data_IF_185444048713
#
_entry.id   IF_185444048713
#
_cell.length_a   1.000
_cell.length_b   1.000
_cell.length_c   1.000
_cell.angle_alpha   90.00
_cell.angle_beta   90.00
_cell.angle_gamma   90.00
#
_symmetry.space_group_name_H-M   'P 1'
#
loop_
_entity.id
_entity.type
_entity.pdbx_description
1 polymer ?
#
# COMPACT_ATOMS: atom_id res chain seq x y z
N UNK A 1 -16.49 -5.89 -0.49
CA UNK A 1 -16.27 -6.20 -0.63
C UNK A 1 -16.30 -6.18 -0.89
N UNK A 2 -16.32 -6.87 -0.77
CA UNK A 2 -15.83 -6.85 -0.41
C UNK A 2 -16.44 -6.98 -0.03
N UNK A 3 -16.10 -7.19 -0.02
CA UNK A 3 -16.62 -7.65 0.61
C UNK A 3 -16.14 -8.01 0.54
N UNK A 4 -15.92 -8.37 0.85
CA UNK A 4 -15.44 -8.77 0.54
C UNK A 4 -15.40 -9.35 0.15
N UNK A 5 -16.39 -9.30 0.17
CA UNK A 5 -15.96 -10.33 -0.16
C UNK A 5 -15.73 -10.07 -0.25
N UNK A 6 -15.67 -9.86 0.54
CA UNK A 6 -15.69 -10.68 0.09
C UNK A 6 -16.04 -10.77 0.56
N UNK A 7 -16.11 -10.72 0.47
CA UNK A 7 -15.93 -10.66 0.10
C UNK A 7 -15.87 -10.46 -0.04
N UNK A 8 -16.28 -11.13 -0.29
CA UNK A 8 -16.16 -10.79 -0.75
C UNK A 8 -16.53 -11.73 -1.03
N UNK A 9 -16.34 -11.77 -0.99
CA UNK A 9 -16.12 -12.05 -1.02
C UNK A 9 -16.98 -12.58 -0.60
N UNK A 10 -17.25 -12.01 -0.25
CA UNK A 10 -17.73 -12.85 0.13
C UNK A 10 -18.43 -12.51 -0.17
N UNK A 11 -18.63 -12.67 -0.30
CA UNK A 11 -19.40 -12.71 -0.82
C UNK A 11 -19.43 -13.02 -1.54
N UNK A 12 -19.56 -12.86 -1.64
CA UNK A 12 -19.41 -13.60 -2.42
C UNK A 12 -19.60 -13.94 -2.42
N UNK A 13 -20.21 -14.92 -2.02
CA UNK A 13 -20.12 -16.11 -2.12
C UNK A 13 -20.78 -16.41 -1.46
N UNK A 14 -20.94 -16.67 -1.90
CA UNK A 14 -21.66 -17.18 -1.78
C UNK A 14 -22.33 -17.79 -2.50
N UNK A 15 -22.80 -17.86 -2.69
CA UNK A 15 -23.10 -18.15 -2.99
C UNK A 15 -22.43 -19.11 -3.56
N UNK A 16 -23.22 -19.66 -3.67
CA UNK A 16 -22.74 -20.63 -4.07
C UNK A 16 -21.83 -21.10 -4.35
N UNK A 17 -21.71 -21.09 -4.41
CA UNK A 17 -21.59 -21.52 -4.30
C UNK A 17 -21.01 -21.63 -4.52
N UNK A 18 -21.38 -21.74 -3.87
CA UNK A 18 -20.37 -21.65 -3.89
C UNK A 18 -19.72 -22.42 -4.12
N UNK A 19 -20.09 -22.00 -4.64
CA UNK A 19 -18.94 -22.32 -4.31
C UNK A 19 -18.36 -22.87 -4.23
N UNK A 20 -18.56 -23.37 -3.91
CA UNK A 20 -17.89 -23.36 -4.43
C UNK A 20 -16.60 -23.62 -4.64
N UNK A 21 -17.08 -23.86 -4.59
CA UNK A 21 -15.96 -23.91 -5.00
C UNK A 21 -14.99 -23.62 -4.59
N UNK A 22 -15.33 -23.59 -5.00
CA UNK A 22 -14.36 -23.35 -4.80
C UNK A 22 -14.08 -22.81 -4.22
N UNK A 23 -14.33 -23.48 -3.78
CA UNK A 23 -13.58 -23.12 -4.36
C UNK A 23 -12.27 -22.47 -3.71
N UNK A 24 -13.36 -22.62 -3.40
CA UNK A 24 -12.01 -22.25 -3.28
C UNK A 24 -10.47 -22.06 -2.26
N UNK A 25 -10.17 -22.72 -2.53
CA UNK A 25 -8.33 -23.09 -1.84
C UNK A 25 -7.76 -21.38 -2.15
N UNK A 26 -7.77 -20.78 -3.12
CA UNK A 26 -6.92 -19.80 -3.10
C UNK A 26 -6.76 -18.89 -1.56
N UNK A 27 -7.58 -18.83 -0.73
CA UNK A 27 -7.70 -17.98 0.25
C UNK A 27 -6.47 -18.56 1.36
N UNK A 28 -6.13 -20.32 0.98
CA UNK A 28 -5.06 -20.27 1.97
C UNK A 28 -3.79 -20.50 1.35
N UNK A 29 -3.40 -19.52 0.06
CA UNK A 29 -1.99 -19.16 -0.12
C UNK A 29 -2.21 -17.75 0.07
N UNK A 30 -3.18 -16.62 0.76
CA UNK A 30 -2.80 -15.80 0.53
C UNK A 30 -1.98 -15.40 2.16
N UNK A 31 -0.89 -14.73 1.42
CA UNK A 31 -0.17 -14.41 3.01
C UNK A 31 -1.03 -13.29 3.65
N UNK A 32 -0.41 -13.27 4.64
CA UNK A 32 -1.02 -12.17 5.47
C UNK A 32 0.19 -10.46 5.26
N UNK A 33 -0.90 -9.49 5.22
CA UNK A 33 0.30 -7.94 4.83
C UNK A 33 0.93 -7.99 6.06
N UNK A 34 2.22 -8.03 6.00
CA UNK A 34 2.90 -7.44 7.31
C UNK A 34 3.13 -6.11 7.65
N UNK A 35 2.67 -5.32 8.73
CA UNK A 35 2.44 -4.01 9.18
C UNK A 35 3.60 -4.00 10.22
N UNK A 36 4.32 -2.44 9.70
CA UNK A 36 5.08 -2.17 10.65
C UNK A 36 5.15 -0.56 10.64
N UNK A 37 5.19 -0.44 12.06
CA UNK A 37 4.66 1.30 12.29
C UNK A 37 6.55 1.65 12.53
N UNK A 38 7.14 2.47 11.98
CA UNK A 38 7.92 3.06 12.62
C UNK A 38 8.34 4.46 12.22
N UNK A 39 9.14 4.91 12.86
CA UNK A 39 9.36 6.25 12.85
C UNK A 39 10.24 6.85 11.14
N UNK A 40 10.01 7.42 10.81
CA UNK A 40 10.35 7.76 9.67
C UNK A 40 11.89 8.31 9.49
N UNK A 41 12.74 7.36 9.05
CA UNK A 41 14.57 7.54 9.11
C UNK A 41 14.42 7.41 7.58
N UNK A 42 15.69 7.56 7.29
CA UNK A 42 15.83 7.40 5.59
C UNK A 42 16.45 5.84 5.45
N UNK A 43 17.01 5.88 6.60
CA UNK A 43 17.53 4.60 6.34
C UNK A 43 16.41 3.37 6.16
N UNK A 44 15.21 3.58 7.16
CA UNK A 44 13.89 2.80 7.12
C UNK A 44 13.23 2.73 5.73
N UNK A 45 13.28 4.30 5.22
CA UNK A 45 12.82 4.43 3.86
C UNK A 45 13.28 3.35 2.87
N UNK A 46 14.66 3.72 2.99
CA UNK A 46 15.71 3.26 1.90
C UNK A 46 15.39 1.46 1.94
N UNK A 47 15.35 0.29 3.01
CA UNK A 47 15.20 -0.47 2.78
C UNK A 47 14.23 -0.93 2.67
N UNK A 48 13.03 -0.42 3.14
CA UNK A 48 11.58 -0.88 2.77
C UNK A 48 11.45 -0.64 0.93
N UNK A 49 12.26 0.13 0.22
CA UNK A 49 11.73 0.20 -1.12
C UNK A 49 13.01 -0.73 -1.68
N UNK A 50 13.93 -0.48 -1.28
CA UNK A 50 15.08 -1.84 -1.92
C UNK A 50 14.65 -2.87 -1.53
N UNK A 51 13.84 -3.53 -0.94
CA UNK A 51 13.62 -4.64 -0.73
C UNK A 51 12.70 -5.50 -1.74
N UNK A 52 11.66 -4.23 -1.57
CA UNK A 52 10.08 -4.66 -2.60
C UNK A 52 11.46 -4.65 -4.20
N UNK A 53 12.35 -3.74 -4.45
CA UNK A 53 12.73 -3.61 -6.01
C UNK A 53 13.93 -5.34 -6.13
N UNK A 54 14.52 -5.59 -5.19
CA UNK A 54 14.88 -6.22 -5.16
C UNK A 54 14.34 -7.70 -5.30
N UNK A 55 13.40 -7.89 -5.34
CA UNK A 55 12.42 -9.00 -5.44
C UNK A 55 11.75 -8.96 -6.82
N UNK A 56 11.44 -7.93 -7.71
CA UNK A 56 11.06 -7.55 -8.50
C UNK A 56 9.77 -6.83 -8.93
N UNK A 57 9.56 -6.53 -7.18
CA UNK A 57 8.36 -5.79 -7.11
C UNK A 57 8.22 -4.17 -7.20
N UNK A 58 7.53 -3.50 -6.69
CA UNK A 58 6.89 -2.31 -6.90
C UNK A 58 6.44 -1.82 -5.94
N UNK A 59 6.36 -0.50 -5.76
CA UNK A 59 6.24 0.22 -4.18
C UNK A 59 5.06 1.32 -4.51
N UNK A 60 3.98 1.22 -3.49
CA UNK A 60 3.16 2.73 -3.74
C UNK A 60 4.25 3.25 -2.43
N UNK A 61 4.47 4.62 -2.29
CA UNK A 61 4.42 5.81 -1.41
C UNK A 61 3.18 6.68 -1.62
N UNK A 62 3.06 6.65 -0.25
CA UNK A 62 1.82 7.93 0.23
C UNK A 62 2.57 9.09 0.84
N UNK A 63 2.65 9.98 -0.31
CA UNK A 63 3.11 11.48 0.52
C UNK A 63 1.59 12.60 0.45
N UNK A 64 1.18 12.64 0.99
CA UNK A 64 -0.36 13.26 1.60
C UNK A 64 -0.67 14.51 1.24
N UNK A 65 0.52 15.38 0.60
CA UNK A 65 0.87 16.59 0.26
C UNK A 65 1.20 17.44 -1.08
N UNK A 66 0.08 17.49 -2.61
CA UNK A 66 0.51 17.80 -3.77
C UNK A 66 1.45 18.82 -3.36
N UNK A 67 1.73 20.04 -3.23
CA UNK A 67 2.48 20.88 -2.60
C UNK A 67 4.34 20.42 -3.02
N UNK A 68 4.68 19.41 -1.98
CA UNK A 68 5.66 19.04 -1.91
C UNK A 68 6.52 17.90 -2.30
N UNK A 69 4.68 17.56 -3.23
CA UNK A 69 5.16 15.77 -3.93
C UNK A 69 6.56 15.63 -4.54
N UNK A 70 6.60 16.56 -5.03
CA UNK A 70 7.95 16.72 -6.22
C UNK A 70 9.04 16.35 -5.25
N UNK A 71 9.12 17.57 -4.55
CA UNK A 71 9.97 17.24 -3.43
C UNK A 71 10.43 15.90 -3.11
N UNK A 72 9.41 15.66 -2.66
CA UNK A 72 9.76 14.16 -1.84
C UNK A 72 9.89 12.90 -2.64
N UNK A 73 9.22 13.12 -3.95
CA UNK A 73 10.16 11.52 -5.05
C UNK A 73 11.98 11.93 -5.37
N UNK A 74 11.81 13.40 -5.70
CA UNK A 74 13.75 13.57 -6.24
C UNK A 74 13.94 13.18 -4.37
N UNK A 75 13.23 13.82 -3.14
CA UNK A 75 14.58 12.87 -2.09
C UNK A 75 14.29 11.70 -2.17
N UNK A 76 13.59 10.56 -2.33
CA UNK A 76 13.41 9.43 -2.60
C UNK A 76 14.49 8.65 -3.74
N UNK A 77 14.43 9.56 -5.05
CA UNK A 77 15.17 9.12 -6.01
C UNK A 77 17.06 9.25 -5.42
N UNK A 78 17.19 10.45 -4.65
CA UNK A 78 18.53 10.43 -4.24
C UNK A 78 18.70 9.22 -2.95
N UNK A 79 17.89 8.91 -2.19
CA UNK A 79 18.07 7.58 -1.06
C UNK A 79 17.88 6.68 -2.08
N UNK A 80 17.18 5.75 -3.43
CA UNK A 80 17.04 4.91 -3.94
C UNK A 80 17.62 5.40 -5.40
N UNK A 81 18.40 5.35 -5.44
CA UNK A 81 18.99 5.98 -6.99
C UNK A 81 18.71 4.71 -8.48
N UNK A 82 18.62 3.74 -8.17
CA UNK A 82 18.34 2.39 -8.77
C UNK A 82 16.68 2.75 -9.10
N UNK A 83 16.04 3.21 -8.26
CA UNK A 83 14.48 3.53 -8.17
C UNK A 83 14.00 4.08 -9.68
N UNK A 84 12.84 3.64 -10.26
CA UNK A 84 12.54 4.61 -11.02
C UNK A 84 10.64 5.08 -10.82
N UNK A 85 10.66 6.33 -10.11
CA UNK A 85 9.86 6.85 -9.76
C UNK A 85 9.00 8.05 -10.92
N UNK A 86 7.85 7.63 -10.59
CA UNK A 86 6.66 8.05 -10.96
C UNK A 86 5.78 9.09 -9.82
N UNK A 87 4.93 10.14 -10.51
CA UNK A 87 4.11 10.77 -9.33
C UNK A 87 2.99 10.69 -9.94
N UNK A 88 2.15 10.88 -8.93
CA UNK A 88 0.71 10.63 -9.47
C UNK A 88 -0.39 11.63 -8.29
N UNK A 89 -1.08 12.14 -8.69
CA UNK A 89 -1.90 13.26 -7.59
C UNK A 89 -3.46 13.54 -8.58
N UNK A 90 -3.97 14.06 -7.95
CA UNK A 90 -5.07 14.29 -8.37
C UNK A 90 -5.24 15.54 -9.09
N UNK A 91 -4.75 16.52 -8.38
CA UNK A 91 -4.60 17.65 -9.32
C UNK A 91 -3.94 17.43 -10.62
N UNK A 92 -3.20 16.39 -11.27
CA UNK A 92 -2.86 16.29 -12.41
C UNK A 92 -3.60 16.35 -13.53
N UNK A 93 -3.53 16.51 -14.62
CA UNK A 93 -4.32 16.14 -15.99
C UNK A 93 -5.09 14.39 -15.89
N UNK A 94 -6.48 14.15 -16.18
CA UNK A 94 -6.70 13.10 -16.60
C UNK A 94 -5.26 12.19 -17.56
N UNK A 95 -5.06 12.82 -18.66
CA UNK A 95 -4.11 11.75 -19.61
C UNK A 95 -2.76 11.63 -19.05
N UNK A 96 -2.06 13.22 -18.16
CA UNK A 96 -1.40 13.08 -17.46
C UNK A 96 -1.10 11.52 -16.51
N UNK A 97 -1.97 11.60 -15.60
CA UNK A 97 -2.31 10.95 -14.47
C UNK A 97 -2.29 9.03 -15.28
N UNK A 98 -3.06 8.82 -16.22
CA UNK A 98 -3.26 7.61 -16.89
C UNK A 98 -2.12 7.40 -17.66
N UNK A 99 -0.96 8.20 -17.74
CA UNK A 99 0.19 7.99 -18.35
C UNK A 99 1.30 7.36 -17.83
N UNK A 100 0.99 7.84 -16.58
CA UNK A 100 1.82 7.62 -14.98
C UNK A 100 1.32 6.39 -14.65
N UNK A 101 0.32 6.01 -14.45
CA UNK A 101 -0.45 5.10 -14.34
C UNK A 101 -0.02 3.23 -15.45
N UNK A 102 -0.17 3.92 -16.53
CA UNK A 102 0.21 2.68 -17.76
C UNK A 102 1.65 2.38 -17.19
N UNK A 103 2.31 3.55 -17.44
CA UNK A 103 3.67 3.51 -17.13
C UNK A 103 4.35 2.11 -15.95
N UNK A 104 3.43 2.67 -14.55
CA UNK A 104 3.24 1.65 -13.66
C UNK A 104 3.18 0.75 -13.83
N UNK A 105 1.84 0.07 -14.09
CA UNK A 105 1.41 -1.03 -14.57
C UNK A 105 2.23 -2.39 -15.70
N UNK A 106 2.96 -0.99 -16.42
CA UNK A 106 3.87 -1.82 -17.67
C UNK A 106 5.38 -2.19 -16.72
N UNK A 107 5.26 -1.73 -15.78
CA UNK A 107 6.94 -2.00 -14.89
C UNK A 107 7.90 -1.15 -15.56
N UNK A 108 7.33 -0.09 -16.04
CA UNK A 108 8.43 0.78 -16.59
C UNK A 108 8.97 1.66 -15.81
N UNK A 109 7.91 1.80 -14.47
CA UNK A 109 8.16 2.34 -13.51
C UNK A 109 8.45 1.64 -12.18
N UNK A 110 9.35 1.57 -10.94
CA UNK A 110 8.66 0.58 -9.93
C UNK A 110 8.61 1.23 -8.48
N UNK A 111 8.14 2.44 -8.76
CA UNK A 111 7.83 3.56 -7.36
C UNK A 111 6.97 4.35 -8.05
N UNK A 112 5.85 4.13 -7.60
CA UNK A 112 5.02 5.55 -7.43
C UNK A 112 4.47 6.39 -6.30
N UNK A 113 4.68 7.58 -6.31
CA UNK A 113 4.77 8.54 -5.37
C UNK A 113 3.46 8.91 -5.35
N UNK A 114 2.36 9.31 -5.03
CA UNK A 114 1.05 9.69 -4.65
C UNK A 114 0.45 9.99 -3.56
N UNK A 115 -0.24 11.02 -3.49
CA UNK A 115 -1.15 11.42 -2.29
C UNK A 115 -2.18 10.60 -2.18
N UNK A 116 -2.96 10.19 -2.86
CA UNK A 116 -4.13 8.78 -2.78
C UNK A 116 -3.27 7.80 -3.44
N UNK A 117 -4.27 7.09 -2.86
CA UNK A 117 -4.63 5.87 -4.29
C UNK A 117 -5.24 5.90 -5.02
N UNK A 118 -4.49 5.98 -6.80
CA UNK A 118 -5.66 6.39 -7.71
C UNK A 118 -6.23 5.25 -8.27
N UNK A 119 -8.17 5.89 -8.17
CA UNK A 119 -8.64 4.39 -8.59
C UNK A 119 -8.74 4.24 -10.34
N UNK A 120 -7.81 3.87 -10.72
CA UNK A 120 -7.94 3.62 -12.26
C UNK A 120 -8.78 2.66 -12.80
N UNK A 121 -8.96 2.02 -11.97
CA UNK A 121 -9.48 0.42 -12.30
C UNK A 121 -8.34 -0.67 -12.55
N UNK A 122 -6.97 -0.45 -12.75
CA UNK A 122 -6.13 -1.30 -12.99
C UNK A 122 -5.91 -1.91 -11.48
N UNK A 123 -5.59 -2.89 -12.14
CA UNK A 123 -4.67 -3.83 -10.70
C UNK A 123 -3.34 -4.05 -11.14
N UNK A 124 -2.60 -4.10 -9.68
CA UNK A 124 -1.16 -3.90 -10.23
C UNK A 124 -0.05 -5.01 -9.06
N UNK A 125 -0.09 -6.28 -9.63
CA UNK A 125 -0.32 -7.26 -8.71
C UNK A 125 1.32 -7.33 -8.24
N UNK A 126 2.03 -6.73 -9.20
CA UNK A 126 3.19 -6.29 -8.74
C UNK A 126 3.75 -5.41 -7.40
N UNK A 127 2.93 -4.54 -6.89
CA UNK A 127 2.70 -3.53 -6.63
C UNK A 127 2.39 -4.45 -4.44
N UNK A 128 3.46 -4.80 -4.00
CA UNK A 128 3.63 -5.42 -2.82
C UNK A 128 3.85 -4.45 -1.45
N UNK A 129 3.97 -3.59 -1.93
CA UNK A 129 4.66 -2.80 -0.34
C UNK A 129 4.30 -1.49 -0.94
N UNK A 130 3.52 -1.10 0.17
CA UNK A 130 2.69 0.55 0.44
C UNK A 130 3.62 0.96 1.81
N UNK A 131 4.11 2.56 1.30
CA UNK A 131 4.69 3.09 2.67
C UNK A 131 3.74 4.32 2.50
N UNK A 132 3.51 4.42 4.02
CA UNK A 132 2.63 6.13 4.41
C UNK A 132 3.14 6.49 4.94
N UNK A 133 3.78 7.92 4.48
CA UNK A 133 4.67 8.56 5.53
C UNK A 133 4.22 9.39 6.23
N UNK A 134 3.50 9.81 6.85
CA UNK A 134 2.73 10.06 7.88
C UNK A 134 1.47 9.74 8.07
N UNK A 135 1.77 8.17 8.86
CA UNK A 135 0.26 7.65 8.68
C UNK A 135 -0.54 7.88 10.22
N UNK A 136 0.30 8.57 10.72
CA UNK A 136 -0.75 9.52 12.16
C UNK A 136 -1.80 9.91 11.44
N UNK A 137 -1.58 10.77 10.45
CA UNK A 137 -3.00 11.86 9.52
C UNK A 137 -3.69 11.20 9.54
N UNK A 138 -4.04 9.83 9.06
CA UNK A 138 -5.19 8.97 8.54
C UNK A 138 -5.60 8.71 9.75
N UNK A 139 -6.68 8.37 9.42
CA UNK A 139 -7.89 7.31 10.31
C UNK A 139 -7.89 5.85 10.17
N UNK A 140 -8.11 5.09 11.06
CA UNK A 140 -7.90 3.78 10.96
C UNK A 140 -8.57 3.28 9.96
N UNK A 141 -10.08 3.40 9.20
CA UNK A 141 -10.59 3.00 8.36
C UNK A 141 -9.68 3.16 7.40
N UNK A 142 -9.15 4.57 7.00
CA UNK A 142 -8.24 4.70 5.54
C UNK A 142 -7.13 4.34 5.89
N UNK A 143 -6.36 4.01 6.94
CA UNK A 143 -5.35 2.65 7.35
C UNK A 143 -5.65 1.58 6.92
N UNK A 144 -7.14 1.18 7.24
CA UNK A 144 -7.03 -0.64 6.17
C UNK A 144 -7.14 -0.61 4.84
N UNK A 145 -7.74 0.66 4.22
CA UNK A 145 -7.99 0.77 3.23
C UNK A 145 -6.93 0.84 2.32
N UNK A 146 -5.97 1.56 2.80
CA UNK A 146 -4.79 1.76 2.16
C UNK A 146 -3.77 0.74 2.30
N UNK A 147 -4.23 -0.25 3.15
CA UNK A 147 -3.21 -1.11 3.35
C UNK A 147 -3.52 -2.10 2.38
N UNK A 148 -5.08 -2.30 2.04
CA UNK A 148 -5.77 -3.23 1.38
C UNK A 148 -5.31 -3.14 -0.18
N UNK A 149 -4.58 -2.21 0.01
CA UNK A 149 -4.18 -1.65 -2.08
C UNK A 149 -3.09 -3.07 -2.26
N UNK A 150 -2.33 -3.69 -1.47
CA UNK A 150 -1.44 -4.63 -1.20
C UNK A 150 -2.09 -6.27 -1.12
N UNK A 151 -0.97 -7.07 -1.57
CA UNK A 151 -1.56 -8.10 -0.75
C UNK A 151 -2.38 -9.05 -1.68
N UNK A 152 -2.27 -9.06 -3.32
CA UNK A 152 -3.27 -9.38 -3.86
C UNK A 152 -2.59 -10.46 -5.00
N UNK A 153 -1.31 -10.90 -4.74
CA UNK A 153 -0.73 -11.99 -5.29
C UNK A 153 -0.81 -12.84 -4.27
N UNK A 154 0.07 -13.86 -4.60
CA UNK A 154 0.84 -14.79 -4.05
C UNK A 154 2.07 -14.46 -2.68
N UNK A 155 2.69 -13.22 -3.26
CA UNK A 155 3.91 -12.56 -2.96
C UNK A 155 3.67 -12.07 -1.46
N UNK A 156 4.32 -11.94 -0.43
CA UNK A 156 4.09 -11.88 1.02
C UNK A 156 4.25 -9.77 0.67
N UNK A 157 3.01 -9.50 1.27
CA UNK A 157 3.06 -7.96 0.88
C UNK A 157 3.37 -7.35 2.18
N UNK A 158 3.33 -5.63 2.28
CA UNK A 158 4.24 -4.91 3.39
C UNK A 158 4.03 -4.23 3.15
N UNK A 159 3.13 -3.48 4.38
CA UNK A 159 3.05 -2.10 4.69
C UNK A 159 3.67 -1.39 5.63
N UNK A 160 4.47 -0.19 5.38
CA UNK A 160 5.08 0.37 6.18
C UNK A 160 4.64 1.84 6.79
N UNK A 161 4.16 1.79 7.98
CA UNK A 161 3.40 3.22 8.39
C UNK A 161 4.53 4.21 8.90
N UNK A 162 4.66 4.80 8.44
CA UNK A 162 6.07 5.97 9.34
C UNK A 162 5.46 7.18 9.86
N UNK A 163 5.86 7.73 10.86
CA UNK A 163 5.21 8.42 11.95
C UNK A 163 6.50 9.30 12.32
N UNK A 164 6.64 10.62 12.35
CA UNK A 164 7.20 11.52 13.07
C UNK A 164 7.93 11.00 14.23
N UNK A 165 8.09 11.70 15.17
CA UNK A 165 9.40 11.54 16.75
C UNK A 165 8.24 10.83 17.21
N UNK A 166 8.16 9.61 17.79
CA UNK A 166 7.08 9.01 18.36
C UNK A 166 6.41 9.90 20.04
N UNK A 167 7.24 10.75 20.11
CA UNK A 167 6.83 11.53 21.39
C UNK A 167 6.24 12.69 20.95
N UNK A 168 5.98 13.28 19.47
CA UNK A 168 5.33 14.24 19.24
C UNK A 168 4.17 13.63 18.75
N UNK A 169 3.59 12.14 18.80
CA UNK A 169 2.18 11.63 18.32
C UNK A 169 1.07 11.75 19.35
N UNK A 170 -0.33 12.06 19.14
CA UNK A 170 -1.56 12.22 20.06
C UNK A 170 -1.91 10.35 20.46
N UNK A 171 -2.28 10.47 21.82
CA UNK A 171 -2.50 9.51 22.15
C UNK A 171 -3.67 8.61 21.26
N UNK A 172 -4.16 9.22 20.58
CA UNK A 172 -5.58 8.98 19.70
C UNK A 172 -4.64 8.43 18.15
N UNK A 173 -3.48 8.79 17.85
CA UNK A 173 -2.80 8.14 17.06
C UNK A 173 -1.74 7.13 17.63
N UNK A 174 -1.64 6.81 17.84
CA UNK A 174 -1.10 5.99 18.94
C UNK A 174 -1.08 4.77 19.16
N UNK A 175 -2.50 5.10 19.43
CA UNK A 175 -4.00 3.82 19.86
C UNK A 175 -4.40 3.42 18.40
N UNK A 176 -4.56 4.08 17.23
CA UNK A 176 -4.90 3.87 16.11
C UNK A 176 -3.51 2.80 15.21
N UNK A 177 -2.49 3.43 15.21
CA UNK A 177 -1.23 2.51 14.85
C UNK A 177 -1.13 1.42 15.47
N UNK A 178 -1.02 1.45 16.62
CA UNK A 178 -1.12 0.15 17.54
C UNK A 178 -1.97 -0.80 17.01
N UNK A 179 -3.59 -0.29 16.61
CA UNK A 179 -4.44 -1.44 16.41
C UNK A 179 -4.66 -2.01 15.29
N UNK A 180 -3.72 -0.93 14.10
CA UNK A 180 -3.56 -1.40 12.62
C UNK A 180 -2.34 -2.71 12.66
N UNK A 181 -1.47 -2.46 13.13
CA UNK A 181 -0.17 -3.22 13.41
C UNK A 181 -0.94 -4.44 13.81
N UNK A 182 -1.62 -4.31 14.92
CA UNK A 182 -1.92 -6.15 15.47
C UNK A 182 -2.66 -6.61 14.55
N UNK A 183 -3.71 -6.05 14.04
CA UNK A 183 -4.62 -6.49 12.87
C UNK A 183 -3.68 -6.74 11.50
N UNK A 184 -2.64 -6.43 11.24
CA UNK A 184 -2.08 -7.05 10.21
C UNK A 184 -0.97 -8.26 10.28
N UNK A 185 -0.67 -8.36 11.83
CA UNK A 185 -0.38 -9.75 12.86
C UNK A 185 -1.41 -10.58 12.65
N UNK A 186 -2.58 -10.76 12.59
CA UNK A 186 -3.21 -11.57 12.74
C UNK A 186 -3.98 -12.10 11.55
N UNK A 187 -3.40 -11.36 10.52
CA UNK A 187 -3.56 -11.60 8.99
C UNK A 187 -4.95 -11.20 8.54
N UNK A 188 -5.26 -11.35 6.91
CA UNK A 188 -5.62 -11.03 6.34
C UNK A 188 -7.26 -11.28 6.58
N UNK A 189 -7.48 -12.70 6.98
CA UNK A 189 -8.93 -13.04 7.55
C UNK A 189 -9.41 -12.93 8.81
N UNK A 190 -9.08 -11.93 9.17
CA UNK A 190 -10.12 -11.19 10.08
C UNK A 190 -11.26 -10.95 9.47
N UNK A 191 -12.44 -10.98 10.26
CA UNK A 191 -13.38 -10.69 9.80
C UNK A 191 -13.71 -8.87 9.96
#
# INVERSE_FOLDING_TARGET
SSRGLGDVYKRQSLSGIRDLSIIATPPAKRLSIKTFVQERRDPNVREAISRELMRGGQVFFLHNEVRSIEQAAKTLQELVPEARIGIGHGQMKKLQLEQVMNDFYHRRLNVLVCTTIIETGLDIPNANTIIIERADKFGLAQLHQLRGRVGRSHRQAYAYLLTPDPRSLSADAVKRLEAIEAAGDLGVGLP
#
